data_IF_090274738773
#
_entry.id   IF_090274738773
#
_cell.length_a   1.000
_cell.length_b   1.000
_cell.length_c   1.000
_cell.angle_alpha   90.00
_cell.angle_beta   90.00
_cell.angle_gamma   90.00
#
_symmetry.space_group_name_H-M   'P 1'
#
loop_
_entity.id
_entity.type
_entity.pdbx_description
1 polymer ?
#
# COMPACT_ATOMS: atom_id res chain seq x y z
N UNK A 1 -22.82 -5.34 0.07
CA UNK A 1 -23.00 -3.45 -0.58
C UNK A 1 -23.31 -3.42 -2.16
N UNK A 2 -23.92 -2.48 -2.44
CA UNK A 2 -24.05 -2.10 -3.69
C UNK A 2 -22.68 -1.42 -4.58
N UNK A 3 -22.66 -1.47 -5.70
CA UNK A 3 -20.85 -1.27 -6.56
C UNK A 3 -21.10 0.39 -6.14
N UNK A 4 -22.09 1.20 -6.60
CA UNK A 4 -23.40 2.94 -6.45
C UNK A 4 -22.10 2.90 -4.81
N UNK A 5 -22.65 2.17 -3.73
CA UNK A 5 -22.20 2.46 -2.46
C UNK A 5 -21.24 2.55 -2.23
N UNK A 6 -20.19 1.29 -2.91
CA UNK A 6 -18.87 1.14 -2.67
C UNK A 6 -17.95 2.31 -3.25
N UNK A 7 -18.75 3.10 -4.26
CA UNK A 7 -17.74 4.11 -5.50
C UNK A 7 -17.99 5.24 -4.02
N UNK A 8 -19.07 5.74 -3.81
CA UNK A 8 -19.45 6.95 -3.07
C UNK A 8 -18.64 7.04 -1.64
N UNK A 9 -18.49 5.78 -1.34
CA UNK A 9 -17.77 5.68 -0.22
C UNK A 9 -15.83 5.81 -0.24
N UNK A 10 -15.62 5.09 -1.05
CA UNK A 10 -14.21 5.09 -1.73
C UNK A 10 -13.96 6.48 -2.21
N UNK A 11 -14.97 7.22 -3.31
CA UNK A 11 -14.53 8.47 -3.84
C UNK A 11 -14.43 9.49 -2.64
N UNK A 12 -15.21 9.20 -1.67
CA UNK A 12 -14.86 9.88 -0.59
C UNK A 12 -13.60 10.17 0.04
N UNK A 13 -13.49 9.28 0.55
CA UNK A 13 -12.20 8.62 1.22
C UNK A 13 -10.52 9.03 0.49
N UNK A 14 -10.71 8.58 -0.84
CA UNK A 14 -9.53 8.85 -1.67
C UNK A 14 -9.62 9.53 -2.93
N UNK A 15 -11.02 10.34 -2.89
CA UNK A 15 -11.19 11.12 -4.43
C UNK A 15 -10.46 12.59 -4.79
N UNK A 16 -8.84 12.63 -4.07
CA UNK A 16 -8.45 14.02 -4.13
C UNK A 16 -6.99 13.51 -4.59
N UNK A 17 -7.22 12.37 -4.45
CA UNK A 17 -5.82 11.54 -4.90
C UNK A 17 -6.31 10.64 -6.31
N UNK A 18 -7.50 10.17 -6.62
CA UNK A 18 -7.54 9.14 -7.31
C UNK A 18 -9.39 9.34 -7.54
N UNK A 19 -9.36 9.37 -8.90
CA UNK A 19 -10.89 9.29 -9.34
C UNK A 19 -11.38 7.79 -9.27
N UNK A 20 -12.56 7.31 -8.27
CA UNK A 20 -12.63 5.59 -8.33
C UNK A 20 -13.81 5.53 -9.21
N UNK A 21 -13.50 4.61 -10.11
CA UNK A 21 -14.26 3.93 -10.95
C UNK A 21 -14.50 2.75 -10.66
N UNK A 22 -15.56 2.42 -10.47
CA UNK A 22 -16.53 1.60 -9.77
C UNK A 22 -16.63 0.27 -10.97
N UNK A 23 -15.93 -0.23 -11.96
CA UNK A 23 -15.95 -1.14 -13.26
C UNK A 23 -17.47 -1.55 -13.26
N UNK A 24 -17.97 -2.96 -13.22
CA UNK A 24 -19.14 -3.85 -13.33
C UNK A 24 -19.10 -4.97 -11.83
N UNK A 25 -19.82 -5.49 -11.43
CA UNK A 25 -20.16 -6.22 -10.73
C UNK A 25 -20.92 -7.56 -11.04
N UNK A 26 -20.20 -8.99 -10.68
CA UNK A 26 -21.25 -10.06 -11.43
C UNK A 26 -21.35 -10.74 -9.54
N UNK A 27 -22.59 -10.79 -9.19
CA UNK A 27 -22.67 -11.67 -7.93
C UNK A 27 -23.10 -13.07 -8.28
N UNK A 28 -22.01 -13.92 -7.91
CA UNK A 28 -22.25 -15.30 -8.11
C UNK A 28 -22.72 -16.43 -6.62
N UNK A 29 -23.67 -17.36 -6.88
CA UNK A 29 -24.63 -17.68 -6.19
C UNK A 29 -23.07 -19.40 -5.46
N UNK A 30 -22.64 -18.81 -4.38
CA UNK A 30 -22.14 -19.30 -3.55
C UNK A 30 -20.73 -19.48 -4.16
N UNK A 31 -19.96 -20.21 -3.11
CA UNK A 31 -18.38 -20.30 -3.76
C UNK A 31 -17.68 -21.59 -4.25
N UNK A 32 -18.76 -22.58 -4.70
CA UNK A 32 -18.14 -23.71 -5.44
C UNK A 32 -18.53 -22.60 -7.03
N UNK A 33 -19.24 -21.98 -7.39
CA UNK A 33 -19.60 -21.24 -9.04
C UNK A 33 -18.59 -20.31 -8.55
N UNK A 34 -18.36 -19.39 -7.68
CA UNK A 34 -17.19 -18.36 -7.76
C UNK A 34 -15.78 -18.83 -8.50
N UNK A 35 -15.38 -20.30 -7.64
CA UNK A 35 -14.16 -20.92 -8.00
C UNK A 35 -14.46 -21.41 -9.35
N UNK A 36 -15.59 -21.98 -9.67
CA UNK A 36 -15.27 -22.02 -11.27
C UNK A 36 -15.22 -21.05 -12.23
N UNK A 37 -15.51 -19.78 -11.80
CA UNK A 37 -15.41 -18.37 -12.83
C UNK A 37 -14.20 -18.01 -12.91
N UNK A 38 -13.75 -18.29 -11.43
CA UNK A 38 -12.29 -18.15 -11.35
C UNK A 38 -10.74 -18.60 -12.19
N UNK A 39 -11.54 -20.05 -12.08
CA UNK A 39 -10.56 -20.66 -12.81
C UNK A 39 -10.69 -20.62 -14.24
N UNK A 40 -12.07 -20.27 -14.87
CA UNK A 40 -12.57 -20.38 -16.43
C UNK A 40 -11.58 -18.85 -16.64
N UNK A 41 -11.47 -17.60 -15.97
CA UNK A 41 -10.70 -16.95 -16.55
C UNK A 41 -9.15 -16.61 -16.25
N UNK A 42 -8.70 -17.87 -15.28
CA UNK A 42 -6.93 -18.12 -15.51
C UNK A 42 -6.95 -18.71 -15.97
N UNK A 43 -7.47 -19.77 -16.67
CA UNK A 43 -7.23 -21.02 -17.41
C UNK A 43 -5.88 -20.32 -18.48
N UNK A 44 -5.08 -21.37 -18.47
CA UNK A 44 -3.67 -21.15 -18.89
C UNK A 44 -3.15 -20.06 -18.54
N UNK A 45 -3.55 -19.06 -17.84
CA UNK A 45 -2.31 -18.06 -17.58
C UNK A 45 -1.44 -19.04 -16.08
N UNK A 46 -0.30 -18.21 -15.40
CA UNK A 46 0.80 -18.56 -14.74
C UNK A 46 0.09 -19.01 -13.10
N UNK A 47 -0.13 -20.03 -12.95
CA UNK A 47 -0.39 -19.96 -11.45
C UNK A 47 0.49 -20.09 -10.49
N UNK A 48 0.65 -19.04 -9.69
CA UNK A 48 1.91 -18.33 -8.75
C UNK A 48 1.41 -19.37 -7.15
N UNK A 49 0.66 -20.14 -7.25
CA UNK A 49 0.19 -20.61 -5.99
C UNK A 49 0.90 -22.01 -5.46
N UNK A 50 1.98 -22.02 -6.78
CA UNK A 50 2.52 -23.57 -6.88
C UNK A 50 3.73 -23.53 -7.47
N UNK A 51 4.66 -24.33 -6.66
CA UNK A 51 5.98 -24.86 -6.99
C UNK A 51 6.59 -25.62 -7.19
N UNK A 52 7.36 -26.11 -8.79
CA UNK A 52 7.27 -24.45 -9.74
C UNK A 52 6.41 -23.98 -10.32
N UNK A 53 6.15 -22.84 -10.78
CA UNK A 53 5.03 -22.18 -11.68
C UNK A 53 4.69 -22.67 -12.78
N UNK A 54 3.10 -23.01 -13.05
CA UNK A 54 2.43 -24.01 -14.13
C UNK A 54 1.54 -23.26 -14.44
N UNK A 55 0.97 -23.31 -15.81
CA UNK A 55 -0.39 -22.89 -16.06
C UNK A 55 -1.25 -23.32 -15.31
N UNK A 56 -2.57 -22.39 -15.02
CA UNK A 56 -3.96 -22.47 -14.58
C UNK A 56 -4.75 -23.47 -14.93
N UNK A 57 -5.16 -24.67 -14.16
CA UNK A 57 -6.23 -25.61 -14.30
C UNK A 57 -7.28 -25.66 -13.82
N UNK A 58 -8.16 -26.54 -14.38
CA UNK A 58 -9.75 -26.41 -13.14
C UNK A 58 -10.10 -27.10 -11.81
N UNK A 59 -10.18 -26.54 -10.87
CA UNK A 59 -9.86 -26.88 -9.57
C UNK A 59 -8.87 -25.97 -8.92
N UNK A 60 -7.64 -25.60 -9.67
CA UNK A 60 -6.78 -25.10 -8.90
C UNK A 60 -7.60 -24.10 -7.87
N UNK A 61 -8.86 -22.80 -8.46
CA UNK A 61 -8.67 -22.08 -7.59
C UNK A 61 -9.84 -22.12 -6.37
N UNK A 62 -10.09 -24.05 -5.85
CA UNK A 62 -10.46 -24.44 -5.04
C UNK A 62 -9.68 -25.08 -4.01
N UNK A 63 -8.21 -25.16 -4.71
CA UNK A 63 -7.54 -25.86 -4.20
C UNK A 63 -6.56 -25.37 -3.19
N UNK A 64 -5.94 -24.27 -4.13
CA UNK A 64 -5.20 -23.00 -3.40
C UNK A 64 -5.95 -22.39 -2.71
N UNK A 65 -7.07 -21.05 -3.20
CA UNK A 65 -7.94 -20.70 -2.89
C UNK A 65 -9.04 -20.96 -2.10
N UNK A 66 -8.98 -21.44 -0.87
CA UNK A 66 -10.31 -22.37 -0.03
C UNK A 66 -11.09 -20.99 0.42
N UNK A 67 -10.55 -20.02 0.33
CA UNK A 67 -11.57 -19.00 0.81
C UNK A 67 -11.98 -17.66 -0.14
N UNK A 68 -11.98 -17.90 -1.30
CA UNK A 68 -12.15 -16.66 -2.15
C UNK A 68 -13.82 -16.42 -1.74
N UNK A 69 -13.56 -15.26 -1.34
CA UNK A 69 -15.08 -14.61 -1.44
C UNK A 69 -15.47 -13.43 -2.90
N UNK A 70 -14.59 -12.97 -3.72
CA UNK A 70 -14.80 -12.26 -4.42
C UNK A 70 -13.03 -12.46 -5.41
N UNK A 71 -13.43 -11.61 -6.38
CA UNK A 71 -11.82 -11.53 -7.16
C UNK A 71 -12.24 -10.09 -8.40
N UNK A 72 -11.42 -9.70 -8.36
CA UNK A 72 -11.37 -8.82 -9.67
C UNK A 72 -10.71 -8.90 -10.80
N UNK A 73 -11.76 -9.16 -12.41
CA UNK A 73 -10.47 -8.90 -13.59
C UNK A 73 -11.30 -8.32 -14.45
N UNK A 74 -10.05 -7.41 -14.82
CA UNK A 74 -10.50 -6.81 -16.15
C UNK A 74 -11.57 -5.29 -15.72
N UNK A 75 -11.65 -4.75 -14.90
CA UNK A 75 -12.67 -3.96 -14.52
C UNK A 75 -14.01 -4.53 -14.17
N UNK A 76 -14.15 -6.27 -13.89
CA UNK A 76 -15.36 -6.56 -13.38
C UNK A 76 -15.05 -7.27 -12.03
N UNK A 77 -15.89 -7.05 -11.03
CA UNK A 77 -15.90 -7.65 -9.94
C UNK A 77 -17.10 -8.97 -9.57
N UNK A 78 -15.86 -10.04 -9.29
CA UNK A 78 -17.13 -10.92 -9.21
C UNK A 78 -17.28 -11.27 -7.71
N UNK A 79 -18.27 -11.15 -6.65
CA UNK A 79 -18.22 -11.38 -5.87
C UNK A 79 -19.36 -12.42 -5.53
N UNK A 80 -18.87 -13.48 -4.45
CA UNK A 80 -20.07 -14.24 -3.48
C UNK A 80 -21.05 -13.75 -2.88
N UNK A 81 -22.81 -14.24 -3.39
CA UNK A 81 -23.98 -13.20 -3.33
C UNK A 81 -24.16 -14.17 -1.51
N UNK A 82 -23.51 -15.17 -1.00
CA UNK A 82 -23.80 -15.70 0.29
C UNK A 82 -23.18 -15.01 1.21
N UNK A 83 -22.08 -14.44 0.90
CA UNK A 83 -21.06 -13.48 1.78
C UNK A 83 -20.80 -12.43 1.06
N UNK A 84 -22.02 -11.30 1.39
CA UNK A 84 -21.61 -9.76 1.08
C UNK A 84 -21.34 -9.04 1.69
N UNK A 85 -20.12 -9.59 2.03
CA UNK A 85 -19.27 -8.51 3.58
C UNK A 85 -19.75 -7.11 2.70
N UNK A 86 -19.58 -6.45 3.44
CA UNK A 86 -19.20 -5.24 2.83
C UNK A 86 -17.97 -4.56 2.54
N UNK A 87 -17.19 -5.12 3.11
CA UNK A 87 -15.82 -5.11 2.75
C UNK A 87 -15.24 -5.47 1.12
N UNK A 88 -16.30 -6.73 0.97
CA UNK A 88 -15.45 -7.58 -0.65
C UNK A 88 -15.80 -6.25 -1.65
N UNK A 89 -17.20 -5.80 -1.53
CA UNK A 89 -17.63 -4.94 -3.01
C UNK A 89 -16.58 -3.78 -3.08
N UNK A 90 -16.24 -3.07 -1.53
CA UNK A 90 -14.91 -1.78 -1.66
C UNK A 90 -13.56 -2.78 -1.92
N UNK A 91 -13.21 -3.70 -1.45
CA UNK A 91 -12.19 -4.60 -1.62
C UNK A 91 -11.61 -4.64 -3.10
N UNK A 92 -12.79 -5.21 -3.79
CA UNK A 92 -12.57 -5.81 -4.94
C UNK A 92 -12.55 -4.36 -6.31
N UNK A 93 -13.29 -3.26 -5.56
CA UNK A 93 -13.66 -2.35 -6.60
C UNK A 93 -12.14 -1.57 -6.27
N UNK A 94 -11.13 -1.52 -5.25
CA UNK A 94 -10.05 -0.67 -5.10
C UNK A 94 -8.58 -1.59 -5.87
N UNK A 95 -8.60 -2.94 -5.96
CA UNK A 95 -8.15 -3.64 -7.18
C UNK A 95 -8.41 -3.22 -8.64
N UNK A 96 -9.58 -2.94 -9.20
CA UNK A 96 -9.73 -2.13 -10.27
C UNK A 96 -9.05 -0.98 -10.08
N UNK A 97 -8.82 -0.37 -9.29
CA UNK A 97 -8.05 1.43 -9.58
C UNK A 97 -6.74 1.22 -8.67
N UNK A 98 -6.02 -0.16 -8.38
CA UNK A 98 -4.42 0.12 -7.91
C UNK A 98 -3.76 0.42 -9.52
N UNK A 99 -2.65 1.00 -9.40
CA UNK A 99 -2.08 1.14 -10.18
C UNK A 99 -1.05 -0.28 -10.60
N UNK A 100 -1.26 0.01 -12.06
CA UNK A 100 -1.13 -1.76 -12.74
C UNK A 100 0.33 -2.21 -12.65
N UNK A 101 1.60 -1.56 -11.91
CA UNK A 101 2.84 -2.23 -11.79
C UNK A 101 2.82 -2.22 -9.78
N UNK A 102 1.64 -2.01 -9.25
CA UNK A 102 1.44 -2.01 -7.78
C UNK A 102 2.25 -3.30 -7.37
N UNK A 103 1.16 -4.30 -7.53
CA UNK A 103 1.14 -5.41 -7.30
C UNK A 103 2.11 -6.38 -7.96
N UNK A 104 3.09 -6.10 -9.27
CA UNK A 104 4.07 -7.02 -9.70
C UNK A 104 5.24 -6.21 -8.96
N UNK A 105 5.12 -5.13 -8.78
CA UNK A 105 6.81 -4.34 -7.77
C UNK A 105 6.66 -4.99 -6.61
N UNK A 106 5.07 -4.41 -5.15
CA UNK A 106 5.33 -4.70 -4.32
C UNK A 106 4.89 -5.85 -3.95
N UNK A 107 4.42 -6.84 -4.38
CA UNK A 107 3.98 -8.30 -4.08
C UNK A 107 2.73 -8.70 -3.88
N UNK A 108 2.16 -9.42 -3.75
CA UNK A 108 0.67 -10.36 -3.40
C UNK A 108 0.27 -9.78 -1.70
N UNK A 109 0.94 -10.11 -0.90
CA UNK A 109 0.75 -9.84 -0.30
C UNK A 109 0.79 -8.34 0.81
N UNK A 110 1.45 -7.73 -0.01
CA UNK A 110 1.50 -5.93 0.29
C UNK A 110 0.41 -5.44 0.01
N UNK A 111 0.16 -6.46 -1.83
CA UNK A 111 -0.97 -5.93 -2.24
C UNK A 111 -2.50 -5.99 -1.68
N UNK A 112 -2.59 -7.09 -1.38
CA UNK A 112 -3.91 -7.79 -0.72
C UNK A 112 -4.18 -6.87 0.86
N UNK A 113 -3.14 -6.29 1.39
CA UNK A 113 -2.86 -6.19 2.76
C UNK A 113 -3.25 -4.51 2.34
N UNK A 114 -2.40 -3.82 1.48
CA UNK A 114 -3.15 -2.37 0.99
C UNK A 114 -4.22 -2.16 0.90
N UNK A 115 -4.99 -3.00 0.06
CA UNK A 115 -6.39 -3.07 -0.57
C UNK A 115 -7.18 -2.88 0.40
N UNK A 116 -6.91 -4.42 1.36
CA UNK A 116 -8.48 -4.42 2.28
C UNK A 116 -7.85 -3.31 3.52
N UNK A 117 -6.80 -2.82 3.90
CA UNK A 117 -6.29 -1.73 4.54
C UNK A 117 -7.44 -0.77 4.29
N UNK A 118 -7.36 -0.02 2.99
CA UNK A 118 -7.98 0.63 2.20
C UNK A 118 -9.34 1.03 2.33
N UNK A 119 -9.87 -0.34 1.99
CA UNK A 119 -11.41 -0.17 2.32
C UNK A 119 -11.69 -0.32 3.58
N UNK A 120 -11.00 -0.93 4.43
CA UNK A 120 -11.35 -0.88 6.24
C UNK A 120 -11.57 0.64 6.32
N UNK A 121 -10.63 1.51 5.81
CA UNK A 121 -10.31 2.87 6.30
C UNK A 121 -11.51 3.85 5.80
N UNK A 122 -11.86 3.55 4.62
CA UNK A 122 -12.99 4.20 3.85
C UNK A 122 -14.16 3.73 4.72
N UNK A 123 -14.63 2.39 4.82
CA UNK A 123 -15.80 2.03 5.21
C UNK A 123 -16.14 2.53 6.59
N UNK A 124 -15.07 2.24 7.64
CA UNK A 124 -14.82 3.40 8.79
C UNK A 124 -15.03 4.47 9.07
N UNK A 125 -14.97 5.45 7.83
CA UNK A 125 -14.82 6.70 7.83
C UNK A 125 -16.07 7.00 7.60
N UNK A 126 -17.26 6.28 6.78
CA UNK A 126 -18.44 6.23 6.31
C UNK A 126 -19.24 5.85 7.41
N UNK A 127 -18.46 5.60 8.61
CA UNK A 127 -19.64 4.93 9.78
C UNK A 127 -20.29 3.16 9.27
N UNK A 128 -19.56 2.77 8.24
CA UNK A 128 -20.24 1.25 7.84
C UNK A 128 -19.75 0.12 8.66
N UNK A 129 -20.50 -0.20 9.52
CA UNK A 129 -19.75 -1.80 10.22
C UNK A 129 -19.61 -2.59 9.32
N UNK A 130 -18.18 -2.93 9.35
CA UNK A 130 -17.35 -3.67 8.99
C UNK A 130 -17.72 -5.80 9.51
N UNK A 131 -18.52 -5.66 10.45
CA UNK A 131 -19.09 -6.39 11.67
C UNK A 131 -18.98 -7.41 11.10
N UNK A 132 -17.93 -8.31 11.10
CA UNK A 132 -18.09 -10.22 11.50
C UNK A 132 -17.19 -10.52 12.19
N UNK A 133 -15.97 -10.07 12.31
CA UNK A 133 -15.65 -10.19 13.43
C UNK A 133 -13.66 -10.49 12.91
N UNK A 134 -13.20 -10.98 11.71
CA UNK A 134 -12.13 -11.30 10.60
C UNK A 134 -12.01 -10.38 9.64
N UNK A 135 -10.76 -9.29 10.11
CA UNK A 135 -10.33 -8.52 8.93
C UNK A 135 -9.99 -9.65 7.65
N UNK A 136 -10.29 -9.23 6.66
CA UNK A 136 -9.53 -10.46 5.72
C UNK A 136 -8.24 -10.31 5.94
N UNK A 137 -7.00 -11.34 6.00
CA UNK A 137 -6.01 -11.08 5.80
C UNK A 137 -5.51 -10.35 6.91
N UNK A 138 -5.77 -10.67 8.50
CA UNK A 138 -5.24 -9.92 9.32
C UNK A 138 -3.42 -9.64 9.51
N UNK A 139 -2.56 -10.38 9.18
CA UNK A 139 -1.47 -10.72 9.24
C UNK A 139 -0.99 -9.83 7.79
N UNK A 140 -1.63 -9.73 6.72
CA UNK A 140 -1.22 -8.85 5.43
C UNK A 140 -1.33 -7.17 5.99
N UNK A 141 -2.92 -7.66 6.76
CA UNK A 141 -3.04 -6.01 7.07
C UNK A 141 -1.68 -4.71 8.03
N UNK A 142 -1.58 -6.41 9.22
CA UNK A 142 -0.77 -6.42 10.08
C UNK A 142 0.87 -5.62 9.84
N UNK A 143 0.95 -6.11 8.22
CA UNK A 143 2.47 -5.36 7.74
C UNK A 143 1.94 -4.55 6.78
N UNK A 144 1.05 -4.09 6.28
CA UNK A 144 1.06 -3.10 5.84
C UNK A 144 0.95 -1.56 7.01
N UNK A 145 0.26 -2.09 7.97
CA UNK A 145 0.05 -0.90 9.23
C UNK A 145 1.53 -1.27 9.13
N UNK A 146 2.63 -1.77 9.55
CA UNK A 146 3.75 -1.17 10.15
C UNK A 146 4.92 -0.59 8.99
N UNK A 147 4.36 -0.92 7.37
CA UNK A 147 4.88 -0.42 6.62
C UNK A 147 4.45 1.10 6.64
N UNK A 148 2.96 1.76 6.71
CA UNK A 148 2.92 2.68 7.40
C UNK A 148 3.34 3.73 8.13
N UNK A 149 3.86 3.20 9.01
CA UNK A 149 4.53 3.75 10.75
C UNK A 149 5.53 3.84 10.07
N UNK A 150 6.40 2.92 8.60
CA UNK A 150 7.64 3.09 8.35
C UNK A 150 7.68 4.52 7.33
N UNK A 151 6.71 4.29 6.09
CA UNK A 151 6.60 5.06 5.13
C UNK A 151 5.65 6.56 5.34
N UNK A 152 4.90 6.46 6.12
CA UNK A 152 3.64 7.40 6.17
C UNK A 152 2.62 6.42 5.07
N UNK A 153 1.47 6.68 5.48
CA UNK A 153 0.22 6.62 5.07
C UNK A 153 0.02 7.39 3.74
N UNK A 154 0.26 8.51 3.83
CA UNK A 154 0.17 9.11 2.35
C UNK A 154 0.80 8.55 1.55
N UNK A 155 2.06 8.52 1.64
CA UNK A 155 2.79 8.01 0.81
C UNK A 155 2.22 6.15 -0.06
N UNK A 156 1.52 5.35 1.24
CA UNK A 156 1.43 3.89 0.53
C UNK A 156 -0.08 4.64 -0.38
N UNK A 157 -1.02 5.02 0.10
CA UNK A 157 -2.26 5.61 -0.79
C UNK A 157 -1.70 6.52 -2.18
N UNK A 158 -0.92 7.07 -2.26
CA UNK A 158 -0.20 7.68 -3.24
C UNK A 158 0.17 6.80 -4.24
N UNK A 159 1.27 5.83 -3.96
CA UNK A 159 1.57 4.61 -4.29
C UNK A 159 0.52 3.62 -5.00
N UNK A 160 -0.22 3.20 -4.03
CA UNK A 160 -1.43 2.48 -4.49
C UNK A 160 -2.09 2.93 -5.70
N UNK A 161 -2.33 4.03 -5.88
CA UNK A 161 -3.55 4.53 -6.76
C UNK A 161 -2.55 5.16 -8.01
N UNK A 162 -1.00 5.82 -8.02
CA UNK A 162 0.16 6.14 -8.51
C UNK A 162 1.10 5.47 -9.15
N UNK A 163 1.41 4.61 -8.57
CA UNK A 163 2.51 3.54 -8.85
C UNK A 163 3.37 3.50 -7.95
N UNK A 164 4.16 1.90 -7.54
CA UNK A 164 4.84 1.59 -6.73
C UNK A 164 5.79 1.92 -6.55
N UNK A 165 6.83 2.65 -7.02
CA UNK A 165 8.11 3.37 -6.95
C UNK A 165 8.49 4.53 -5.96
N UNK A 166 7.63 5.48 -5.68
CA UNK A 166 7.04 6.01 -4.66
C UNK A 166 7.56 5.40 -3.25
N UNK A 167 6.91 4.35 -3.30
CA UNK A 167 6.28 3.44 -2.37
C UNK A 167 7.95 2.88 -1.79
N UNK A 168 8.28 1.96 -2.92
CA UNK A 168 9.76 1.08 -2.70
C UNK A 168 11.03 2.54 -2.65
N UNK A 169 11.16 3.59 -3.11
CA UNK A 169 12.14 4.53 -2.84
C UNK A 169 11.64 4.68 -1.51
N UNK A 170 10.72 5.13 -1.03
CA UNK A 170 10.54 5.99 0.82
C UNK A 170 10.48 5.04 1.46
N UNK A 171 10.67 3.96 1.04
CA UNK A 171 11.19 2.81 1.74
C UNK A 171 12.53 2.68 2.28
N UNK A 172 13.18 2.45 0.49
CA UNK A 172 14.58 2.38 0.76
C UNK A 172 15.58 3.60 1.33
N UNK A 173 14.76 4.65 0.91
CA UNK A 173 15.57 5.95 1.56
C UNK A 173 15.65 5.77 3.61
N UNK A 174 14.70 5.26 3.70
CA UNK A 174 14.34 5.08 5.57
C UNK A 174 15.12 3.44 6.06
N UNK A 175 14.96 2.39 4.87
CA UNK A 175 15.46 1.49 5.68
C UNK A 175 17.01 0.68 4.98
N UNK A 176 17.41 2.03 4.03
CA UNK A 176 18.55 1.29 3.10
C UNK A 176 17.97 0.92 2.13
N UNK A 177 18.82 0.68 0.97
CA UNK A 177 19.33 0.47 -0.27
C UNK A 177 18.98 -1.17 -0.53
N UNK A 178 18.98 -1.63 0.37
CA UNK A 178 18.46 -3.43 -0.05
C UNK A 178 17.08 -3.68 1.05
N UNK A 179 16.68 -3.01 1.65
CA UNK A 179 15.44 -3.21 2.35
C UNK A 179 14.11 -3.66 1.65
N UNK A 180 13.71 -2.97 0.59
CA UNK A 180 12.69 -3.43 -0.02
C UNK A 180 12.64 -4.70 -1.05
N UNK A 181 13.76 -4.95 -1.26
CA UNK A 181 14.29 -6.79 -2.09
C UNK A 181 14.39 -7.03 -1.21
N UNK A 182 14.72 -7.03 0.38
CA UNK A 182 14.16 -8.34 1.49
C UNK A 182 12.97 -8.33 2.07
N UNK A 183 12.59 -7.10 2.11
CA UNK A 183 10.75 -6.84 2.78
C UNK A 183 9.81 -7.90 1.96
N UNK A 184 9.62 -7.93 0.81
CA UNK A 184 8.93 -8.59 -0.59
C UNK A 184 8.89 -9.58 -0.55
N UNK A 185 9.86 -10.64 0.06
CA UNK A 185 9.99 -12.31 -0.38
C UNK A 185 9.92 -12.78 1.12
N UNK A 186 10.09 -11.73 2.68
CA UNK A 186 9.26 -12.08 3.83
C UNK A 186 8.12 -11.83 3.76
N UNK A 187 7.47 -10.80 3.23
CA UNK A 187 6.31 -10.91 3.51
C UNK A 187 4.79 -11.29 2.45
N UNK A 188 5.88 -12.15 1.06
CA UNK A 188 5.34 -13.07 0.56
C UNK A 188 5.33 -14.05 1.32
N UNK A 189 5.97 -14.67 2.22
CA UNK A 189 6.42 -15.99 2.91
C UNK A 189 5.59 -15.65 4.05
N UNK A 190 5.13 -14.88 4.47
CA UNK A 190 3.86 -14.14 5.92
C UNK A 190 5.43 -14.72 7.03
N UNK A 191 6.88 -14.20 6.69
CA UNK A 191 7.36 -14.32 7.92
C UNK A 191 7.51 -13.00 9.10
N UNK A 192 6.77 -12.99 9.86
CA UNK A 192 5.79 -12.06 10.40
C UNK A 192 7.58 -11.47 11.32
N UNK A 193 8.87 -12.63 11.82
CA UNK A 193 9.33 -12.29 12.78
C UNK A 193 10.77 -11.70 11.61
N UNK A 194 10.71 -12.08 10.28
CA UNK A 194 11.33 -11.23 9.34
C UNK A 194 11.30 -9.80 9.29
N UNK A 195 9.38 -9.75 8.59
CA UNK A 195 8.93 -8.24 8.51
C UNK A 195 9.28 -7.62 9.62
N UNK A 196 8.95 -7.89 10.74
CA UNK A 196 8.63 -7.34 11.80
C UNK A 196 10.50 -6.07 12.12
N UNK A 197 11.24 -6.95 11.83
CA UNK A 197 12.59 -6.26 12.02
C UNK A 197 12.95 -5.54 10.82
N UNK A 198 12.49 -5.58 9.60
CA UNK A 198 12.71 -4.67 8.26
C UNK A 198 11.43 -3.46 8.57
N UNK A 199 10.49 -3.82 8.85
CA UNK A 199 9.38 -2.50 9.05
C UNK A 199 9.71 -1.89 10.52
N UNK A 200 10.69 -1.98 11.18
CA UNK A 200 11.01 -1.25 12.29
C UNK A 200 11.19 0.04 11.95
N UNK A 201 10.59 1.19 12.32
CA UNK A 201 10.63 2.74 12.18
C UNK A 201 11.41 3.69 12.65
N UNK A 202 12.99 3.95 11.72
CA UNK A 202 13.69 4.52 11.95
C UNK A 202 13.90 5.72 13.49
N UNK A 203 14.44 5.63 14.01
CA UNK A 203 14.41 6.65 15.35
C UNK A 203 14.60 8.33 14.71
N UNK A 204 14.61 8.86 15.85
CA UNK A 204 14.72 10.66 15.19
C UNK A 204 16.17 10.70 14.72
N UNK A 205 17.11 10.10 15.82
CA UNK A 205 18.40 10.58 15.38
C UNK A 205 18.73 10.07 14.09
N UNK A 206 18.63 8.70 13.64
CA UNK A 206 18.59 7.84 12.68
C UNK A 206 17.50 9.17 10.73
N UNK A 207 16.79 9.14 11.43
CA UNK A 207 15.96 10.01 10.39
C UNK A 207 16.95 11.44 10.00
N UNK A 208 17.56 12.18 11.35
CA UNK A 208 18.60 13.22 11.06
C UNK A 208 20.07 12.86 10.53
N UNK A 209 20.07 11.40 10.57
CA UNK A 209 21.55 11.03 9.81
C UNK A 209 21.00 11.00 8.44
N UNK A 210 20.06 10.47 8.12
CA UNK A 210 19.70 10.32 6.96
C UNK A 210 19.41 11.84 6.27
N UNK A 211 18.72 12.33 6.98
CA UNK A 211 18.90 14.16 5.55
C UNK A 211 20.44 14.92 6.03
N UNK A 212 21.10 14.62 7.01
CA UNK A 212 22.71 14.77 7.05
C UNK A 212 23.26 14.69 5.70
N UNK A 213 22.99 13.03 5.30
CA UNK A 213 23.95 12.29 4.35
C UNK A 213 23.36 13.04 3.12
N UNK A 214 22.23 13.95 2.90
CA UNK A 214 21.66 14.01 1.57
C UNK A 214 22.19 15.84 1.65
N UNK A 215 22.54 16.13 2.56
CA UNK A 215 22.66 17.96 2.89
C UNK A 215 24.37 18.01 2.55
N UNK A 216 25.12 16.95 3.00
CA UNK A 216 26.55 16.82 2.92
C UNK A 216 26.82 16.45 1.15
N UNK A 217 27.25 18.18 0.79
CA UNK A 217 28.35 18.04 -0.20
C UNK A 217 27.73 18.80 -1.47
N UNK A 218 27.10 18.92 -2.53
CA UNK A 218 26.42 19.39 -3.28
C UNK A 218 24.27 18.60 -3.30
N UNK A 219 23.91 19.86 -3.01
CA UNK A 219 22.55 19.18 -2.88
C UNK A 219 21.82 19.83 -4.00
N UNK A 220 21.27 18.17 -4.84
CA UNK A 220 20.36 18.07 -5.42
C UNK A 220 18.80 19.16 -5.38
N UNK A 221 17.77 18.53 -6.29
CA UNK A 221 16.02 18.76 -6.41
C UNK A 221 15.94 17.88 -5.48
N UNK A 222 16.67 16.33 -6.34
CA UNK A 222 16.02 15.03 -5.99
C UNK A 222 16.66 14.76 -4.14
N UNK A 223 17.67 15.66 -3.99
CA UNK A 223 17.55 15.10 -2.64
C UNK A 223 17.02 15.80 -1.49
N UNK A 224 16.24 17.01 -1.95
CA UNK A 224 15.36 17.37 -1.10
C UNK A 224 13.99 17.09 -1.34
N UNK A 225 13.52 15.94 -1.88
CA UNK A 225 12.60 14.85 -2.54
C UNK A 225 12.67 14.00 -1.24
N UNK A 226 14.02 13.45 -0.40
CA UNK A 226 14.72 12.44 0.05
C UNK A 226 14.12 12.87 0.96
N UNK A 227 14.84 14.45 1.67
CA UNK A 227 14.47 14.84 2.74
C UNK A 227 13.35 15.04 2.76
N UNK A 228 12.15 15.37 2.60
CA UNK A 228 10.47 15.52 2.28
C UNK A 228 10.01 14.40 2.66
N UNK A 229 10.82 13.28 2.15
CA UNK A 229 9.92 12.00 2.44
C UNK A 229 10.62 11.86 3.95
N UNK A 230 11.96 11.56 4.14
CA UNK A 230 12.04 11.10 5.46
C UNK A 230 11.23 12.18 6.45
N UNK A 231 11.18 13.30 6.35
CA UNK A 231 10.35 14.65 7.44
C UNK A 231 9.10 14.09 7.45
N UNK A 232 8.12 13.49 6.17
CA UNK A 232 7.03 13.35 6.11
C UNK A 232 6.56 12.39 6.88
N UNK A 233 7.68 11.31 6.31
CA UNK A 233 7.37 9.68 7.70
C UNK A 233 7.67 10.26 9.00
N UNK A 234 8.05 11.29 9.29
CA UNK A 234 8.34 11.33 11.34
C UNK A 234 6.63 12.45 11.73
N UNK A 235 6.63 11.58 12.50
CA UNK A 235 5.78 11.89 14.03
C UNK A 235 5.55 13.49 14.48
N UNK A 236 4.77 13.98 14.74
CA UNK A 236 5.05 15.48 15.31
C UNK A 236 5.77 16.06 16.28
N UNK A 237 5.93 15.41 17.65
CA UNK A 237 7.34 15.24 18.18
C UNK A 237 8.51 15.06 17.28
N UNK A 238 8.60 14.20 16.70
CA UNK A 238 10.07 13.71 15.68
C UNK A 238 10.36 15.09 14.68
N UNK A 239 9.38 15.17 13.85
CA UNK A 239 9.28 17.32 13.25
C UNK A 239 10.06 18.10 13.75
N UNK A 240 9.72 18.59 14.99
CA UNK A 240 10.21 19.69 16.18
C UNK A 240 11.55 19.17 16.06
N UNK A 241 12.05 18.25 16.55
CA UNK A 241 13.05 17.49 16.86
C UNK A 241 14.49 17.60 15.70
N UNK A 242 13.78 16.95 14.04
CA UNK A 242 14.52 17.23 12.87
C UNK A 242 14.30 18.59 12.53
N UNK A 243 13.52 19.51 12.64
CA UNK A 243 13.66 20.70 12.57
C UNK A 243 14.73 21.57 13.10
N UNK A 244 14.56 21.41 13.98
CA UNK A 244 15.97 22.18 15.48
C UNK A 244 16.29 21.85 14.76
N UNK A 245 17.07 20.12 14.49
CA UNK A 245 18.60 19.80 14.23
C UNK A 245 19.29 20.19 12.71
N UNK A 246 18.23 20.59 11.83
CA UNK A 246 18.64 20.74 10.45
C UNK A 246 18.67 22.10 10.37
N UNK A 247 18.21 23.29 10.75
CA UNK A 247 17.87 24.20 10.62
C UNK A 247 19.04 25.53 10.55
N UNK A 248 20.01 24.96 11.35
CA UNK A 248 21.53 25.48 11.10
C UNK A 248 22.08 25.32 9.81
N UNK A 249 21.82 23.80 9.35
CA UNK A 249 22.18 23.68 7.96
C UNK A 249 21.73 24.32 6.60
N UNK A 250 20.63 24.95 6.83
CA UNK A 250 20.01 25.76 6.21
C UNK A 250 20.97 26.58 5.00
N UNK A 251 21.81 27.27 5.49
CA UNK A 251 22.95 28.52 5.37
C UNK A 251 23.78 27.85 4.60
N UNK A 252 23.94 26.30 4.42
CA UNK A 252 24.56 25.64 3.97
C UNK A 252 24.40 25.53 2.19
N UNK A 253 23.28 25.38 1.88
CA UNK A 253 23.28 25.29 0.53
C UNK A 253 22.89 26.65 -0.37
N UNK A 254 23.50 26.14 -1.73
CA UNK A 254 23.75 27.49 -2.46
C UNK A 254 23.23 27.95 -2.90
N UNK A 255 21.54 27.78 -3.41
CA UNK A 255 20.58 28.19 -3.87
C UNK A 255 19.56 28.38 -2.93
N UNK A 256 19.12 30.07 -2.87
CA UNK A 256 18.08 30.72 -2.49
C UNK A 256 16.67 29.70 -2.45
N UNK A 257 16.60 28.99 -3.59
CA UNK A 257 15.47 28.08 -3.54
C UNK A 257 15.47 26.75 -3.15
N UNK A 258 16.49 26.39 -2.82
CA UNK A 258 16.75 25.35 -2.22
C UNK A 258 16.59 25.33 -0.57
N UNK A 259 17.37 27.02 -0.03
CA UNK A 259 16.67 27.45 1.14
C UNK A 259 15.63 27.24 1.93
N UNK A 260 14.66 27.84 0.73
CA UNK A 260 13.42 28.31 0.42
C UNK A 260 12.18 27.06 0.77
N UNK A 261 12.85 26.22 -0.29
CA UNK A 261 12.32 24.61 -0.26
C UNK A 261 12.55 23.77 0.97
N UNK A 262 13.74 24.12 1.61
CA UNK A 262 14.29 23.33 3.00
C UNK A 262 13.10 23.69 4.04
N UNK A 263 13.19 25.08 4.06
CA UNK A 263 12.22 25.75 5.07
C UNK A 263 10.79 25.29 5.01
N UNK A 264 10.34 25.35 3.90
CA UNK A 264 9.17 24.24 3.81
C UNK A 264 8.57 23.16 4.10
N UNK A 265 9.84 22.52 4.03
CA UNK A 265 9.78 21.26 3.87
C UNK A 265 10.08 20.44 5.78
N UNK A 266 10.95 22.19 6.65
CA UNK A 266 10.87 21.89 8.03
C UNK A 266 9.78 22.54 8.75
N UNK A 267 8.54 22.59 7.90
CA UNK A 267 7.61 23.71 8.51
C UNK A 267 8.42 25.04 9.29
N UNK A 268 9.37 25.71 8.69
CA UNK A 268 9.67 26.90 9.74
C UNK A 268 9.52 28.17 8.48
N UNK A 269 9.26 28.05 7.46
CA UNK A 269 8.08 29.19 7.18
C UNK A 269 7.12 30.10 7.60
#
# INVERSE_FOLDING_TARGET
>A
MSLSQAQTVLQSSFGSVHTIVPGSIVLIDGRPALWARYDQINLGRTNAHVTPNRPWQNGDAQTYIPGLEGFADNGTVYVNKQSPLPTVTAHEMLHNNTAADFRGKVGETINEGSTEYLALKALNAAGIPTTGGAVAYPTQVGIVRKLIDVVGESTLISAYFGGADSLIESYNTLQGWLGFALLKPAAEALNTAVTDILLTPPTTEQKVAIINSFLDGWVSDEDLDHIQMVVNSAGSGEKTAIASAIQPRIKELWSIGQRTRLRVILGTV
#
